data_IF_296777198667
#
_entry.id   IF_296777198667
#
_cell.length_a   1.000
_cell.length_b   1.000
_cell.length_c   1.000
_cell.angle_alpha   90.00
_cell.angle_beta   90.00
_cell.angle_gamma   90.00
#
_symmetry.space_group_name_H-M   'P 1'
#
loop_
_entity.id
_entity.type
_entity.pdbx_description
1 polymer ?
#
# COMPACT_ATOMS: atom_id res chain seq x y z
N UNK A 1 -1.82 22.51 7.86
CA UNK A 1 -1.48 21.89 6.95
C UNK A 1 -1.98 22.28 5.48
N UNK A 2 -3.50 23.16 5.53
CA UNK A 2 -4.26 23.81 4.57
C UNK A 2 -3.47 24.12 3.27
N UNK A 3 -2.42 24.94 3.65
CA UNK A 3 -1.55 25.94 2.65
C UNK A 3 -0.32 24.98 2.22
N UNK A 4 -0.65 24.01 2.24
CA UNK A 4 1.26 23.32 2.03
C UNK A 4 0.56 22.73 0.75
N UNK A 5 1.53 23.62 -0.46
CA UNK A 5 1.28 23.15 -1.74
C UNK A 5 1.69 21.19 -2.09
N UNK A 6 2.58 21.21 -1.14
CA UNK A 6 3.06 19.96 -1.21
C UNK A 6 2.37 18.47 -1.25
N UNK A 7 1.26 18.82 -0.50
CA UNK A 7 0.26 17.97 -0.08
C UNK A 7 -0.90 17.89 -1.30
N UNK A 8 -1.04 16.58 -1.65
CA UNK A 8 -1.58 16.45 -2.68
C UNK A 8 -2.69 15.56 -2.62
N UNK A 9 -3.20 15.40 -1.33
CA UNK A 9 -4.12 14.46 -1.11
C UNK A 9 -5.00 14.21 0.32
N UNK A 10 -5.96 13.78 0.72
CA UNK A 10 -5.84 13.63 2.21
C UNK A 10 -5.97 12.07 2.42
N UNK A 11 -5.53 11.72 3.36
CA UNK A 11 -5.61 10.29 3.62
C UNK A 11 -6.35 10.13 4.93
N UNK A 12 -7.10 9.19 4.83
CA UNK A 12 -8.64 8.96 5.73
C UNK A 12 -8.50 7.72 6.43
N UNK A 13 -7.55 6.84 6.55
CA UNK A 13 -7.34 6.14 7.36
C UNK A 13 -6.06 5.02 6.79
N UNK A 14 -5.83 3.85 7.64
CA UNK A 14 -4.72 2.85 7.45
C UNK A 14 -5.14 1.61 7.51
N UNK A 15 -5.45 0.85 6.68
CA UNK A 15 -5.54 -1.14 7.18
C UNK A 15 -6.61 -0.90 8.40
N UNK A 16 -7.86 0.01 8.60
CA UNK A 16 -8.99 -0.51 9.32
C UNK A 16 -9.69 -1.97 9.20
N UNK A 17 -9.36 -2.54 8.22
CA UNK A 17 -9.86 -3.43 8.37
C UNK A 17 -9.21 -4.70 8.44
N UNK A 18 -7.66 -5.06 8.99
CA UNK A 18 -7.38 -5.80 9.52
C UNK A 18 -8.17 -6.71 11.18
N UNK A 19 -8.85 -5.70 11.62
CA UNK A 19 -9.00 -5.77 13.07
C UNK A 19 -10.56 -5.68 12.76
N UNK A 20 -11.42 -5.06 12.05
CA UNK A 20 -12.63 -4.73 11.95
C UNK A 20 -13.19 -5.20 10.32
N UNK A 21 -14.11 -6.19 10.78
CA UNK A 21 -14.74 -6.60 9.72
C UNK A 21 -15.23 -5.44 9.13
N UNK A 22 -16.39 -5.95 8.04
CA UNK A 22 -16.92 -4.44 7.30
C UNK A 22 -18.48 -4.21 7.82
N UNK A 23 -18.15 -3.63 9.14
CA UNK A 23 -19.34 -2.76 10.13
C UNK A 23 -19.92 -1.88 9.99
N UNK A 24 -21.09 -1.95 9.77
CA UNK A 24 -22.17 -0.64 9.44
C UNK A 24 -21.33 0.74 9.98
N UNK A 25 -20.52 0.57 11.70
CA UNK A 25 -20.55 2.10 12.01
C UNK A 25 -18.90 2.26 11.70
N UNK A 26 -18.25 1.46 11.28
CA UNK A 26 -16.77 1.79 10.35
C UNK A 26 -17.06 2.50 9.70
N UNK A 27 -17.83 1.89 8.80
CA UNK A 27 -18.33 2.38 7.04
C UNK A 27 -18.84 3.64 7.38
N UNK A 28 -19.64 4.08 8.58
CA UNK A 28 -20.29 4.95 8.53
C UNK A 28 -19.74 6.55 9.31
N UNK A 29 -18.42 5.84 9.85
CA UNK A 29 -17.43 6.57 10.38
C UNK A 29 -16.71 7.50 9.24
N UNK A 30 -15.96 6.29 8.02
CA UNK A 30 -14.73 6.72 7.72
C UNK A 30 -15.86 7.68 6.03
N UNK A 31 -17.09 7.67 5.70
CA UNK A 31 -17.96 8.10 5.17
C UNK A 31 -18.06 9.70 5.79
N UNK A 32 -18.32 9.82 7.13
CA UNK A 32 -17.76 11.09 7.93
C UNK A 32 -16.53 11.74 7.79
N UNK A 33 -15.82 11.15 7.97
CA UNK A 33 -13.98 11.34 7.93
C UNK A 33 -13.62 12.08 6.03
N UNK A 34 -14.55 11.33 5.16
CA UNK A 34 -14.19 11.46 3.79
C UNK A 34 -15.21 12.51 3.27
N UNK A 35 -16.30 13.11 4.01
CA UNK A 35 -17.09 14.00 4.23
C UNK A 35 -16.96 15.28 4.79
N UNK A 36 -16.03 15.68 6.09
CA UNK A 36 -15.33 15.94 6.64
C UNK A 36 -14.22 16.91 5.59
N UNK A 37 -13.19 16.13 5.06
CA UNK A 37 -12.40 16.02 4.48
C UNK A 37 -12.90 17.34 3.34
N UNK A 38 -13.66 16.80 2.85
CA UNK A 38 -14.62 17.72 1.24
C UNK A 38 -15.03 19.04 1.81
N UNK A 39 -15.36 18.80 3.40
CA UNK A 39 -16.04 20.56 4.03
C UNK A 39 -15.21 21.39 3.74
N UNK A 40 -13.71 20.72 4.69
CA UNK A 40 -12.48 21.73 5.16
C UNK A 40 -11.79 21.98 3.82
N UNK A 41 -11.60 21.10 3.12
CA UNK A 41 -10.61 21.39 1.62
C UNK A 41 -11.44 20.44 0.54
N UNK A 42 -11.72 21.68 -0.67
CA UNK A 42 -12.80 21.33 -1.48
C UNK A 42 -11.77 21.00 -2.44
N UNK A 43 -10.14 21.59 -2.69
CA UNK A 43 -9.65 21.24 -3.41
C UNK A 43 -8.58 20.44 -4.00
N UNK A 44 -8.32 18.94 -2.76
CA UNK A 44 -7.74 18.13 -2.60
C UNK A 44 -8.60 16.68 -2.72
N UNK A 45 -8.30 16.04 -3.56
CA UNK A 45 -8.89 14.56 -3.01
C UNK A 45 -8.75 13.79 -2.09
N UNK A 46 -9.50 12.59 -1.87
CA UNK A 46 -9.24 11.71 -0.78
C UNK A 46 -8.71 10.54 -1.16
N UNK A 47 -7.85 9.91 0.06
CA UNK A 47 -7.67 8.06 -0.29
C UNK A 47 -7.73 7.67 0.82
N UNK A 48 -7.81 6.37 0.95
CA UNK A 48 -7.32 5.46 2.08
C UNK A 48 -6.92 4.30 1.99
N UNK A 49 -5.53 3.48 2.71
CA UNK A 49 -4.60 2.67 2.58
C UNK A 49 -5.63 1.49 2.92
N UNK A 50 -6.16 0.86 1.87
CA UNK A 50 -6.38 -0.79 1.91
C UNK A 50 -5.92 -1.60 2.54
N UNK A 51 -6.04 -2.61 3.37
CA UNK A 51 -5.29 -4.01 3.92
C UNK A 51 -5.62 -4.73 2.19
N UNK A 52 -4.67 -5.52 1.88
CA UNK A 52 -5.01 -6.54 0.98
C UNK A 52 -5.84 -7.45 0.78
N UNK A 53 -5.87 -7.97 1.87
CA UNK A 53 -6.80 -8.96 2.33
C UNK A 53 -8.05 -8.72 2.31
N UNK A 54 -8.52 -7.56 2.49
CA UNK A 54 -10.00 -6.94 2.42
C UNK A 54 -10.23 -7.13 1.23
N UNK A 55 -9.99 -7.44 -0.30
CA UNK A 55 -10.13 -7.62 -1.61
C UNK A 55 -10.99 -6.44 -2.12
N UNK A 56 -10.95 -6.73 -3.45
CA UNK A 56 -11.37 -4.88 -3.86
C UNK A 56 -12.38 -4.83 -4.35
N UNK A 57 -13.42 -6.04 -3.73
CA UNK A 57 -15.13 -5.20 -3.39
C UNK A 57 -15.45 -4.76 -2.19
N UNK A 58 -14.53 -5.23 -0.51
CA UNK A 58 -14.41 -4.68 0.32
C UNK A 58 -15.49 -2.76 -0.04
N UNK A 59 -16.27 -2.80 0.65
CA UNK A 59 -16.95 -1.10 0.71
C UNK A 59 -16.13 -0.36 1.22
N UNK A 60 -14.99 -0.29 1.98
CA UNK A 60 -14.37 0.70 2.33
C UNK A 60 -13.46 1.21 0.96
N UNK A 61 -12.82 -0.15 0.54
CA UNK A 61 -12.37 0.48 -1.01
C UNK A 61 -13.43 1.76 -1.71
N UNK A 62 -14.82 1.83 -1.08
CA UNK A 62 -14.97 2.48 -2.43
C UNK A 62 -15.28 3.80 -1.86
N UNK A 63 -15.02 3.96 -0.72
CA UNK A 63 -15.57 5.54 0.02
C UNK A 63 -14.96 6.45 -0.12
N UNK A 64 -13.73 6.88 0.08
CA UNK A 64 -13.01 8.07 -0.72
C UNK A 64 -12.95 8.51 -2.34
N UNK A 65 -12.45 9.39 -2.99
CA UNK A 65 -12.12 9.87 -4.06
C UNK A 65 -11.37 8.64 -5.02
N UNK A 66 -10.18 8.19 -4.40
CA UNK A 66 -9.26 7.39 -4.79
C UNK A 66 -9.10 6.11 -3.78
N UNK A 67 -8.62 4.98 -4.13
CA UNK A 67 -8.11 4.04 -3.98
C UNK A 67 -6.48 3.51 -3.81
N UNK A 68 -5.72 3.54 -2.58
CA UNK A 68 -4.83 3.07 -2.52
C UNK A 68 -4.67 1.60 -1.73
N UNK A 69 -3.84 0.85 -1.93
CA UNK A 69 -3.47 -0.44 -1.53
C UNK A 69 -2.41 -1.19 -1.02
N UNK A 70 -2.20 -1.14 0.58
CA UNK A 70 -0.67 -1.77 1.32
C UNK A 70 -0.61 -3.57 0.21
N UNK A 71 0.12 -3.80 -0.18
CA UNK A 71 0.12 -4.57 -1.35
C UNK A 71 1.55 -5.00 -0.80
N UNK A 72 2.24 -6.24 -0.14
CA UNK A 72 3.20 -6.76 -0.48
C UNK A 72 3.40 -8.09 -1.42
N UNK A 73 3.03 -8.41 -2.48
CA UNK A 73 3.23 -9.51 -3.05
C UNK A 73 4.05 -9.57 -3.71
N UNK A 74 5.06 -10.86 -3.77
CA UNK A 74 6.39 -10.98 -3.96
C UNK A 74 7.15 -11.09 -2.92
N UNK A 75 6.51 -10.56 -1.30
CA UNK A 75 7.09 -10.31 -0.12
C UNK A 75 6.33 -11.29 0.68
N UNK A 76 5.50 -10.93 1.62
CA UNK A 76 4.51 -11.77 2.45
C UNK A 76 4.23 -12.99 1.49
N UNK A 77 3.45 -12.78 0.54
CA UNK A 77 3.01 -13.73 -0.65
C UNK A 77 3.74 -13.79 -1.58
N UNK A 78 4.09 -14.78 -2.03
CA UNK A 78 4.95 -15.55 -3.01
C UNK A 78 4.43 -15.15 -4.92
N UNK A 79 5.51 -14.67 -5.41
CA UNK A 79 4.90 -13.86 -7.30
C UNK A 79 4.81 -12.88 -7.07
N UNK A 80 5.86 -12.16 -7.64
CA UNK A 80 6.01 -10.82 -8.18
C UNK A 80 4.69 -10.69 -9.56
N UNK A 81 4.24 -11.66 -10.02
CA UNK A 81 3.22 -11.53 -11.17
C UNK A 81 1.81 -11.30 -10.42
N UNK A 82 1.31 -11.61 -8.89
CA UNK A 82 0.55 -11.36 -8.61
C UNK A 82 0.15 -9.93 -8.32
N UNK A 83 1.25 -8.92 -8.60
CA UNK A 83 0.83 -7.60 -8.55
C UNK A 83 0.61 -6.93 -9.86
N UNK A 84 0.95 -7.31 -11.09
CA UNK A 84 0.18 -7.33 -12.48
C UNK A 84 -1.02 -7.96 -12.32
N UNK A 85 -1.27 -8.90 -11.80
CA UNK A 85 -2.77 -9.80 -12.13
C UNK A 85 -3.71 -9.08 -11.07
N UNK A 86 -2.85 -8.41 -10.42
CA UNK A 86 -4.63 -7.48 -8.86
C UNK A 86 -4.56 -6.23 -9.37
N UNK A 87 -3.63 -5.67 -10.00
CA UNK A 87 -3.86 -4.32 -11.11
C UNK A 87 -4.50 -4.45 -12.23
N UNK A 88 -4.30 -5.38 -12.93
CA UNK A 88 -5.24 -5.73 -14.39
C UNK A 88 -6.55 -6.12 -13.54
N UNK A 89 -6.70 -6.96 -12.60
CA UNK A 89 -8.18 -7.47 -11.95
C UNK A 89 -9.02 -6.04 -11.47
N UNK A 90 -8.68 -5.09 -10.52
CA UNK A 90 -9.54 -4.06 -10.02
C UNK A 90 -9.47 -3.41 -11.08
N UNK A 91 -8.44 -2.88 -12.18
CA UNK A 91 -8.53 -2.17 -13.22
C UNK A 91 -9.72 -2.53 -14.44
N UNK A 92 -9.92 -3.85 -14.26
CA UNK A 92 -11.22 -4.25 -14.69
C UNK A 92 -12.16 -4.25 -14.31
N UNK A 93 -12.82 -4.60 -12.89
CA UNK A 93 -13.64 -4.39 -12.57
C UNK A 93 -13.98 -2.91 -12.39
N UNK A 94 -13.26 -2.55 -12.17
CA UNK A 94 -13.42 -0.78 -11.40
C UNK A 94 -12.76 0.29 -12.58
N UNK A 95 -12.98 0.22 -13.74
CA UNK A 95 -11.87 0.78 -14.89
C UNK A 95 -11.86 2.42 -14.34
N UNK A 96 -12.74 3.26 -13.91
CA UNK A 96 -12.87 4.65 -13.66
C UNK A 96 -12.72 5.02 -11.94
N UNK A 97 -11.81 3.86 -11.16
CA UNK A 97 -11.50 4.27 -9.94
C UNK A 97 -10.22 4.48 -10.05
N UNK A 98 -9.37 5.19 -9.43
CA UNK A 98 -8.17 5.42 -9.60
C UNK A 98 -7.23 4.61 -8.47
N UNK A 99 -6.59 3.96 -9.10
CA UNK A 99 -5.87 3.12 -7.96
C UNK A 99 -4.73 3.62 -7.58
N UNK A 100 -3.71 3.22 -6.62
CA UNK A 100 -2.27 3.37 -5.98
C UNK A 100 -2.07 2.05 -4.84
N UNK A 101 -0.64 2.05 -5.06
CA UNK A 101 -0.19 1.33 -3.94
C UNK A 101 0.27 2.50 -3.09
N UNK A 102 -0.29 2.85 -1.64
CA UNK A 102 -0.47 3.32 -0.55
C UNK A 102 1.18 2.50 0.06
N UNK A 103 1.35 1.78 0.05
CA UNK A 103 2.47 0.59 0.71
C UNK A 103 2.78 -0.41 -0.96
N UNK A 104 3.89 -0.43 -0.73
CA UNK A 104 4.85 -2.11 -1.30
C UNK A 104 6.30 -1.80 -0.81
N UNK A 105 6.98 -2.86 -0.89
CA UNK A 105 8.48 -2.77 -0.50
C UNK A 105 8.62 -4.63 -0.31
N UNK A 106 9.96 -4.92 0.22
CA UNK A 106 10.76 -5.92 0.56
C UNK A 106 11.63 -5.66 1.87
N UNK A 107 11.35 -6.23 2.90
CA UNK A 107 12.67 -6.15 4.05
C UNK A 107 14.09 -6.13 3.32
N UNK A 108 14.89 -5.78 3.86
CA UNK A 108 16.01 -5.54 3.74
C UNK A 108 17.33 -5.33 4.83
N UNK A 109 18.15 -5.93 4.92
CA UNK A 109 19.12 -5.90 6.02
C UNK A 109 20.31 -5.86 5.73
N UNK A 110 21.09 -4.41 6.15
CA UNK A 110 22.43 -4.41 5.59
C UNK A 110 23.51 -5.61 5.57
N UNK A 111 23.45 -6.17 6.71
CA UNK A 111 24.66 -7.07 7.14
C UNK A 111 24.35 -8.51 6.75
N UNK A 112 23.18 -8.48 5.83
CA UNK A 112 22.30 -9.90 4.76
C UNK A 112 22.96 -9.86 3.61
N UNK A 113 23.35 -10.69 2.53
CA UNK A 113 23.51 -10.40 1.31
C UNK A 113 23.57 -11.99 0.51
N UNK A 114 23.23 -11.91 -0.36
CA UNK A 114 22.99 -13.82 -1.10
C UNK A 114 23.38 -13.49 -2.65
N UNK A 115 23.96 -14.63 -3.23
CA UNK A 115 24.20 -14.59 -4.82
C UNK A 115 23.09 -15.46 -5.06
N UNK A 116 22.33 -15.94 -4.37
CA UNK A 116 21.03 -16.42 -4.69
C UNK A 116 20.13 -15.90 -3.79
N UNK A 117 19.31 -15.12 -3.98
CA UNK A 117 18.19 -14.30 -3.40
C UNK A 117 16.72 -14.64 -3.67
N UNK A 118 16.28 -15.09 -2.58
CA UNK A 118 15.21 -15.50 -2.48
C UNK A 118 14.34 -15.22 -1.49
N UNK A 119 12.97 -15.03 -1.79
CA UNK A 119 11.84 -14.22 -0.70
C UNK A 119 12.01 -14.78 0.98
N UNK A 120 12.19 -13.69 1.81
CA UNK A 120 12.01 -14.03 3.12
C UNK A 120 13.48 -14.37 3.16
N UNK A 121 14.66 -13.90 2.84
CA UNK A 121 15.86 -13.97 2.89
C UNK A 121 16.78 -12.91 3.87
N UNK A 122 15.81 -11.76 3.81
CA UNK A 122 15.87 -10.04 4.26
C UNK A 122 17.39 -9.88 3.56
N UNK A 123 17.57 -10.31 2.34
CA UNK A 123 19.05 -9.74 1.38
C UNK A 123 18.29 -8.47 0.60
N UNK A 124 19.44 -7.33 0.71
CA UNK A 124 19.22 -6.07 0.08
C UNK A 124 19.50 -6.75 -1.36
N UNK A 125 19.75 -7.94 -1.91
CA UNK A 125 19.93 -8.25 -3.10
C UNK A 125 18.36 -8.67 -3.62
N UNK A 126 17.41 -9.38 -2.47
CA UNK A 126 16.41 -9.58 -2.91
C UNK A 126 15.69 -8.50 -2.70
N UNK A 127 15.46 -8.01 -1.99
CA UNK A 127 15.29 -5.89 -1.60
C UNK A 127 15.16 -5.47 -3.31
N UNK A 128 16.48 -5.45 -3.65
CA UNK A 128 16.66 -4.41 -4.96
C UNK A 128 15.95 -5.16 -6.22
N UNK A 129 16.20 -6.76 -6.45
CA UNK A 129 15.17 -7.51 -7.05
C UNK A 129 13.48 -6.86 -7.14
N UNK A 130 13.29 -7.02 -6.17
CA UNK A 130 11.64 -6.69 -5.60
C UNK A 130 11.69 -5.38 -6.66
N UNK A 131 12.37 -4.61 -6.30
CA UNK A 131 11.64 -3.05 -6.36
C UNK A 131 11.91 -3.38 -7.79
N UNK A 132 12.87 -3.20 -8.47
CA UNK A 132 13.19 -3.71 -10.37
C UNK A 132 12.19 -4.74 -10.82
N UNK A 133 11.06 -5.69 -10.17
CA UNK A 133 10.50 -5.90 -10.80
C UNK A 133 9.04 -5.04 -10.63
N UNK A 134 8.94 -4.28 -9.31
CA UNK A 134 7.87 -3.34 -9.39
C UNK A 134 8.01 -1.89 -10.04
N UNK A 135 8.77 -2.02 -10.78
CA UNK A 135 9.00 -0.65 -11.21
C UNK A 135 8.96 -0.78 -12.90
N UNK A 136 9.13 -2.21 -13.24
CA UNK A 136 8.64 -2.67 -14.53
C UNK A 136 7.35 -2.74 -14.76
N UNK A 137 6.40 -3.56 -13.67
CA UNK A 137 5.07 -3.57 -12.90
C UNK A 137 4.29 -1.90 -13.23
N UNK A 138 4.97 -1.24 -12.50
CA UNK A 138 4.46 -0.16 -12.73
C UNK A 138 4.39 0.62 -13.77
N UNK A 139 5.36 0.52 -14.97
CA UNK A 139 5.51 1.23 -16.50
C UNK A 139 4.45 0.73 -16.97
N UNK A 140 4.05 -1.00 -16.74
CA UNK A 140 2.89 -1.41 -17.66
C UNK A 140 1.83 -1.11 -17.61
N UNK A 141 1.63 -0.57 -15.84
CA UNK A 141 0.30 0.06 -15.57
C UNK A 141 0.16 1.49 -15.50
N UNK A 142 0.76 2.00 -16.60
CA UNK A 142 0.35 3.83 -16.36
C UNK A 142 -0.68 5.14 -15.81
N UNK A 143 -2.07 3.80 -15.35
CA UNK A 143 -3.13 4.67 -14.91
C UNK A 143 -3.15 4.46 -13.81
N UNK A 144 -1.95 4.01 -12.86
CA UNK A 144 -2.10 4.39 -11.49
C UNK A 144 -1.60 5.65 -11.17
N UNK A 145 -2.28 6.03 -9.85
CA UNK A 145 -2.08 7.74 -9.38
C UNK A 145 -1.30 7.36 -8.20
N UNK A 146 -0.56 6.70 -7.45
CA UNK A 146 0.42 6.61 -6.82
C UNK A 146 1.16 4.79 -6.43
N UNK A 147 3.04 5.65 -6.43
CA UNK A 147 3.46 3.96 -5.76
C UNK A 147 3.98 4.53 -4.78
N UNK A 148 3.77 3.94 -3.65
CA UNK A 148 4.56 4.52 -2.24
C UNK A 148 5.14 3.56 -1.51
N UNK A 149 6.56 3.46 -1.16
CA UNK A 149 7.70 2.46 -0.95
C UNK A 149 7.30 2.46 0.71
N UNK A 150 7.72 1.70 1.30
CA UNK A 150 7.11 1.07 2.68
C UNK A 150 8.35 0.73 2.76
N UNK A 151 9.71 1.27 3.71
CA UNK A 151 9.61 2.52 3.65
C UNK A 151 10.58 3.09 3.23
N UNK A 152 10.88 4.91 3.26
CA UNK A 152 12.61 5.74 2.80
C UNK A 152 13.32 5.35 4.07
N UNK A 153 12.97 5.25 5.56
CA UNK A 153 13.74 5.03 6.38
C UNK A 153 13.63 3.72 6.81
N UNK A 154 14.87 3.12 7.94
CA UNK A 154 14.56 1.87 8.34
C UNK A 154 14.30 2.12 10.04
N UNK A 155 13.57 1.80 10.26
CA UNK A 155 12.97 1.76 11.84
C UNK A 155 12.58 0.32 12.74
N UNK A 156 12.94 0.40 13.54
CA UNK A 156 12.91 -0.24 15.17
C UNK A 156 11.19 -0.70 15.51
N UNK A 157 11.31 -1.56 15.74
CA UNK A 157 9.84 -2.25 15.86
C UNK A 157 10.15 -3.59 16.83
N UNK A 158 9.36 -3.24 18.42
CA UNK A 158 9.49 -3.99 19.05
C UNK A 158 9.10 -5.45 19.42
N UNK A 159 7.81 -5.45 18.32
CA UNK A 159 7.25 -6.85 18.04
C UNK A 159 8.01 -7.21 16.75
N UNK A 160 8.79 -7.17 16.20
CA UNK A 160 9.30 -7.96 14.98
C UNK A 160 10.96 -8.33 15.26
N UNK A 161 11.13 -9.17 14.57
CA UNK A 161 12.58 -10.16 14.44
C UNK A 161 12.91 -10.19 13.63
N UNK A 162 13.32 -9.82 12.61
CA UNK A 162 13.21 -9.73 11.11
C UNK A 162 14.63 -10.17 10.81
N UNK A 163 14.58 -10.52 9.73
CA UNK A 163 16.12 -11.46 9.50
C UNK A 163 17.22 -11.73 10.49
N UNK A 164 16.93 -12.24 11.47
CA UNK A 164 17.33 -12.47 12.98
C UNK A 164 17.99 -11.20 14.05
N UNK A 165 17.55 -10.07 13.53
CA UNK A 165 18.09 -9.05 14.70
C UNK A 165 16.59 -8.65 15.13
N UNK A 166 16.70 -8.59 16.77
CA UNK A 166 15.59 -7.99 17.44
C UNK A 166 14.96 -6.72 17.47
N UNK A 167 14.02 -6.20 17.52
CA UNK A 167 13.44 -4.75 16.95
C UNK A 167 13.77 -4.22 15.81
N UNK A 168 14.60 -5.79 14.92
CA UNK A 168 14.82 -4.81 13.57
C UNK A 168 13.52 -4.99 12.48
N UNK A 169 13.45 -4.46 11.48
CA UNK A 169 12.25 -4.12 10.65
C UNK A 169 12.37 -3.50 9.25
#
# INVERSE_FOLDING_TARGET
NYNHASIVCWGVSNEITISTKDKKDMLDNHRQLNDLCHEMDKTRLTTLACYAMCGPFNRSAHITDMVSWNLYLGWYVPGFILNDLWMGFFHLCFPNRPFGYSEYGAEGMPNLHSTHPHRGDHTEEYQAKYHEYMLRCFKRHPWMWATHVWNMFDFAADARDQGGEPGMN
#
